data_IF_282165192913
#
_entry.id   IF_282165192913
#
_cell.length_a   1.000
_cell.length_b   1.000
_cell.length_c   1.000
_cell.angle_alpha   90.00
_cell.angle_beta   90.00
_cell.angle_gamma   90.00
#
_symmetry.space_group_name_H-M   'P 1'
#
loop_
_entity.id
_entity.type
_entity.pdbx_description
1 polymer ?
#
# COMPACT_ATOMS: atom_id res chain seq x y z
N UNK A 1 -57.54 -8.02 32.94
CA UNK A 1 -56.05 -7.33 33.04
C UNK A 1 -55.53 -7.94 31.46
N UNK A 2 -55.11 -6.87 30.72
CA UNK A 2 -54.62 -7.21 29.22
C UNK A 2 -53.09 -6.83 29.22
N UNK A 3 -52.33 -7.97 28.79
CA UNK A 3 -50.75 -7.71 28.30
C UNK A 3 -50.88 -7.25 27.08
N UNK A 4 -50.08 -5.95 26.80
CA UNK A 4 -50.00 -5.32 25.59
C UNK A 4 -49.03 -5.86 25.08
N UNK A 5 -48.79 -6.44 23.60
CA UNK A 5 -47.97 -6.95 22.99
C UNK A 5 -46.62 -5.76 22.80
N UNK A 6 -45.90 -6.31 22.87
CA UNK A 6 -44.48 -5.06 22.74
C UNK A 6 -44.45 -5.76 20.95
N UNK A 7 -44.76 -4.94 19.80
CA UNK A 7 -44.09 -5.09 18.72
C UNK A 7 -42.76 -4.37 18.27
N UNK A 8 -42.37 -5.96 18.41
CA UNK A 8 -40.37 -5.71 18.08
C UNK A 8 -40.33 -4.95 16.52
N UNK A 9 -39.87 -3.52 16.60
CA UNK A 9 -39.89 -3.05 15.50
C UNK A 9 -38.78 -3.59 14.77
N UNK A 10 -39.11 -3.42 13.53
CA UNK A 10 -38.32 -4.09 12.49
C UNK A 10 -36.64 -3.33 12.38
N UNK A 11 -35.60 -4.47 12.70
CA UNK A 11 -34.42 -3.87 12.61
C UNK A 11 -34.43 -3.63 11.21
N UNK A 12 -33.98 -2.80 10.63
CA UNK A 12 -32.76 -2.27 9.91
C UNK A 12 -31.73 -3.42 9.55
N UNK A 13 -31.76 -4.44 8.47
CA UNK A 13 -30.60 -4.93 8.64
C UNK A 13 -29.17 -4.48 8.07
N UNK A 14 -28.14 -4.09 8.92
CA UNK A 14 -27.08 -3.27 8.87
C UNK A 14 -26.22 -3.53 7.79
N UNK A 15 -26.33 -2.98 7.30
CA UNK A 15 -25.77 -2.72 5.15
C UNK A 15 -24.58 -3.45 5.67
N UNK A 16 -24.12 -4.46 5.57
CA UNK A 16 -22.60 -5.21 5.40
C UNK A 16 -21.74 -4.11 4.89
N UNK A 17 -21.26 -3.53 4.90
CA UNK A 17 -20.26 -2.98 4.26
C UNK A 17 -18.96 -3.65 3.88
N UNK A 18 -18.85 -3.94 2.81
CA UNK A 18 -17.66 -4.45 2.12
C UNK A 18 -16.13 -3.75 1.90
N UNK A 19 -14.91 -4.17 2.88
CA UNK A 19 -13.73 -3.59 2.59
C UNK A 19 -13.24 -4.53 1.42
N UNK A 20 -12.16 -3.65 1.27
CA UNK A 20 -11.31 -4.55 0.13
C UNK A 20 -9.61 -3.39 1.07
N UNK A 21 -8.85 -4.32 0.82
CA UNK A 21 -7.21 -3.63 1.78
C UNK A 21 -6.38 -3.74 0.59
N UNK A 22 -5.65 -2.77 0.10
CA UNK A 22 -4.91 -2.54 -0.16
C UNK A 22 -3.28 -2.16 0.37
N UNK A 23 -2.16 -2.87 0.35
CA UNK A 23 -1.16 -2.48 0.39
C UNK A 23 -0.03 -1.36 -0.47
N UNK A 24 0.57 -0.35 0.33
CA UNK A 24 1.22 0.06 -0.27
C UNK A 24 2.69 0.58 0.43
N UNK A 25 3.84 -0.54 -0.47
CA UNK A 25 4.93 -0.84 -0.36
C UNK A 25 6.08 0.01 -0.87
N UNK A 26 7.26 -0.12 -0.53
CA UNK A 26 8.14 0.12 -1.38
C UNK A 26 9.34 1.20 0.15
N UNK A 27 10.15 1.59 -0.88
CA UNK A 27 11.40 2.07 0.60
C UNK A 27 10.99 3.19 1.11
N UNK A 28 11.82 3.99 2.30
CA UNK A 28 11.83 4.96 2.83
C UNK A 28 11.94 6.39 1.59
N UNK A 29 10.75 7.29 1.82
CA UNK A 29 10.68 8.16 1.34
C UNK A 29 10.44 7.98 -0.16
N UNK A 30 9.61 7.07 -0.36
CA UNK A 30 9.03 6.69 -1.83
C UNK A 30 7.91 7.43 -2.46
N UNK A 31 7.18 7.79 -1.48
CA UNK A 31 6.25 8.66 -1.84
C UNK A 31 4.59 7.88 -1.41
N UNK A 32 5.03 6.61 -0.57
CA UNK A 32 3.79 5.98 0.17
C UNK A 32 2.88 6.81 0.55
N UNK A 33 3.21 7.81 1.78
CA UNK A 33 2.09 8.49 2.53
C UNK A 33 2.01 10.03 1.78
N UNK A 34 2.46 10.37 0.55
CA UNK A 34 2.21 11.11 -0.38
C UNK A 34 1.01 10.63 -1.43
N UNK A 35 1.36 9.28 -1.82
CA UNK A 35 -0.03 8.79 -2.70
C UNK A 35 -0.96 8.58 -1.49
N UNK A 36 -0.97 7.82 -0.22
CA UNK A 36 -2.28 8.02 0.57
C UNK A 36 -2.94 8.94 0.40
N UNK A 37 -2.25 10.07 0.90
CA UNK A 37 -2.75 11.57 1.04
C UNK A 37 -3.74 12.05 -0.17
N UNK A 38 -2.93 11.83 -0.80
CA UNK A 38 -3.86 12.09 -2.64
C UNK A 38 -5.10 11.62 -2.53
N UNK A 39 -5.11 10.35 -2.80
CA UNK A 39 -6.40 9.94 -2.72
C UNK A 39 -7.09 9.60 -1.41
N UNK A 40 -6.51 9.68 -0.20
CA UNK A 40 -7.69 9.12 0.83
C UNK A 40 -8.35 10.26 0.57
N UNK A 41 -9.76 10.05 1.49
CA UNK A 41 -11.27 10.48 1.91
C UNK A 41 -11.00 11.22 3.70
N UNK A 42 -9.84 10.49 4.34
CA UNK A 42 -9.97 10.93 5.65
C UNK A 42 -8.30 11.57 5.84
N UNK A 43 -8.49 12.25 6.41
CA UNK A 43 -6.86 12.80 7.10
C UNK A 43 -6.08 11.18 7.42
N UNK A 44 -4.61 11.14 6.65
CA UNK A 44 -4.12 9.91 6.82
C UNK A 44 -3.59 10.12 8.25
N UNK A 45 -4.25 8.87 9.04
CA UNK A 45 -3.52 8.14 10.72
C UNK A 45 -1.95 8.08 10.31
N UNK A 46 -1.56 8.38 11.13
CA UNK A 46 0.21 7.82 10.88
C UNK A 46 0.21 7.76 12.47
N UNK A 47 1.12 6.51 12.66
CA UNK A 47 1.78 6.00 13.77
C UNK A 47 3.06 6.32 13.94
N UNK A 48 3.34 7.02 15.46
CA UNK A 48 4.51 7.23 16.04
C UNK A 48 5.07 6.68 17.20
N UNK A 49 6.42 6.31 16.67
CA UNK A 49 6.83 5.32 18.56
C UNK A 49 8.43 6.08 18.82
N UNK A 50 8.76 5.93 20.21
CA UNK A 50 9.75 6.60 20.37
C UNK A 50 11.02 5.87 19.93
N UNK A 51 12.53 6.63 19.38
CA UNK A 51 13.76 6.16 19.22
C UNK A 51 13.99 5.16 20.30
N UNK A 52 14.07 4.22 20.30
CA UNK A 52 14.79 2.97 21.43
C UNK A 52 16.19 3.71 20.85
N UNK A 53 17.65 3.50 22.36
CA UNK A 53 18.56 3.43 21.97
C UNK A 53 19.41 2.38 20.63
N UNK A 54 18.61 1.61 21.10
CA UNK A 54 19.11 0.36 19.70
C UNK A 54 18.92 0.59 18.31
N UNK A 55 17.98 1.63 18.32
CA UNK A 55 17.28 2.33 17.08
C UNK A 55 18.60 3.63 16.33
N UNK A 56 19.78 4.21 17.22
CA UNK A 56 20.28 5.38 16.96
C UNK A 56 21.19 4.81 16.08
N UNK A 57 21.94 3.21 15.96
CA UNK A 57 22.87 2.65 15.60
C UNK A 57 22.66 2.47 14.29
N UNK A 58 22.00 1.96 13.50
CA UNK A 58 21.06 1.32 12.82
C UNK A 58 20.46 2.66 11.39
N UNK A 59 19.92 3.37 11.54
CA UNK A 59 19.76 4.94 11.14
C UNK A 59 21.03 6.07 10.75
N UNK A 60 21.07 6.10 9.58
CA UNK A 60 21.91 7.22 9.17
C UNK A 60 21.11 8.39 9.49
N UNK A 61 21.51 9.18 11.00
CA UNK A 61 21.23 10.62 11.25
C UNK A 61 21.92 11.96 10.45
N UNK A 62 22.46 11.49 9.98
CA UNK A 62 23.59 12.42 9.14
C UNK A 62 22.65 13.57 8.61
N UNK A 63 22.28 14.64 10.00
CA UNK A 63 21.82 15.70 9.31
C UNK A 63 20.41 16.23 9.74
N UNK A 64 20.03 15.34 10.40
CA UNK A 64 18.55 15.40 11.36
C UNK A 64 18.48 15.86 12.17
N UNK A 65 18.80 17.49 12.50
CA UNK A 65 18.50 17.25 13.98
C UNK A 65 17.37 16.97 15.31
N UNK A 66 18.22 16.09 15.98
CA UNK A 66 17.29 15.62 17.74
C UNK A 66 15.60 15.33 17.03
N UNK A 67 15.75 14.25 16.64
CA UNK A 67 14.50 13.57 16.41
C UNK A 67 14.76 12.21 17.88
N UNK A 68 14.07 12.62 18.79
CA UNK A 68 13.73 11.29 19.81
C UNK A 68 12.67 10.68 19.67
N UNK A 69 12.08 10.43 18.52
CA UNK A 69 11.14 9.76 18.15
C UNK A 69 11.12 8.97 16.57
N UNK A 70 10.99 7.89 16.54
CA UNK A 70 11.21 7.59 14.73
C UNK A 70 9.88 6.97 14.69
N UNK A 71 9.57 7.96 13.75
CA UNK A 71 8.03 7.46 13.10
C UNK A 71 8.27 6.08 12.49
N UNK A 72 7.26 5.27 13.17
CA UNK A 72 7.23 4.11 12.72
C UNK A 72 5.74 4.29 11.54
N UNK A 73 6.21 4.95 10.13
CA UNK A 73 5.29 5.27 9.52
C UNK A 73 4.53 4.36 8.62
N UNK A 74 3.44 4.08 9.54
CA UNK A 74 2.24 3.14 8.87
C UNK A 74 0.81 4.11 8.48
N UNK A 75 0.72 4.43 7.00
CA UNK A 75 -0.14 5.04 6.45
C UNK A 75 -1.32 4.56 6.32
N UNK A 76 -2.16 5.42 6.99
CA UNK A 76 -3.55 4.93 7.17
C UNK A 76 -4.47 5.40 5.81
N UNK A 77 -5.23 5.19 5.07
CA UNK A 77 -6.16 5.91 3.85
C UNK A 77 -7.46 5.10 3.72
N UNK A 78 -8.51 6.37 3.79
CA UNK A 78 -10.02 5.73 2.92
C UNK A 78 -10.27 5.73 1.97
N UNK A 79 -10.84 5.03 0.82
CA UNK A 79 -11.30 5.96 -0.23
C UNK A 79 -13.01 4.97 0.22
N UNK A 80 -14.03 5.45 -0.14
CA UNK A 80 -15.36 5.32 -0.16
C UNK A 80 -15.84 4.85 -1.85
N UNK A 81 -15.70 3.63 -2.08
CA UNK A 81 -16.25 3.56 -4.02
C UNK A 81 -17.61 3.32 -3.94
N UNK A 82 -18.40 2.84 -3.31
CA UNK A 82 -19.83 3.36 -3.35
C UNK A 82 -20.85 3.07 -1.75
N UNK A 83 -22.13 3.29 -1.75
CA UNK A 83 -22.37 3.41 -0.11
C UNK A 83 -22.07 1.80 0.79
N UNK A 84 -21.97 0.86 0.00
CA UNK A 84 -21.69 -0.34 0.39
C UNK A 84 -19.84 -1.09 0.24
N UNK A 85 -19.06 -0.03 -0.22
CA UNK A 85 -18.01 -0.65 -0.87
C UNK A 85 -16.84 0.39 -0.28
N UNK A 86 -15.87 0.07 0.75
CA UNK A 86 -14.85 1.14 1.18
C UNK A 86 -13.75 0.53 0.68
N UNK A 87 -12.68 1.14 0.48
CA UNK A 87 -11.06 0.75 0.05
C UNK A 87 -10.29 1.57 0.75
N UNK A 88 -9.27 0.54 1.82
CA UNK A 88 -8.84 0.79 2.97
C UNK A 88 -7.34 0.47 2.40
N UNK A 89 -6.56 1.81 2.36
CA UNK A 89 -4.80 1.79 1.97
C UNK A 89 -4.07 1.83 3.09
N UNK A 90 -3.21 0.69 3.20
CA UNK A 90 -2.34 0.68 4.41
C UNK A 90 -0.71 0.63 3.69
N UNK A 91 0.26 1.95 4.40
CA UNK A 91 1.47 2.10 3.70
C UNK A 91 2.07 1.36 5.27
N UNK A 92 2.88 0.49 4.05
CA UNK A 92 4.03 -0.19 4.71
C UNK A 92 5.00 -0.14 5.67
N UNK A 93 5.58 0.35 6.68
CA UNK A 93 6.83 1.04 6.77
C UNK A 93 8.11 0.35 5.95
N UNK A 94 8.82 1.60 5.58
CA UNK A 94 9.75 1.04 4.45
C UNK A 94 11.20 0.89 5.28
N UNK A 95 11.63 1.09 6.80
CA UNK A 95 12.59 0.56 7.15
C UNK A 95 12.54 -0.86 7.74
N UNK A 96 13.92 -1.80 7.33
CA UNK A 96 13.95 -3.36 7.68
C UNK A 96 13.23 -3.67 9.04
N UNK A 97 13.68 -2.76 10.00
CA UNK A 97 13.32 -3.36 11.38
C UNK A 97 11.96 -3.17 11.78
N UNK A 98 10.91 -2.98 11.19
CA UNK A 98 9.98 -2.62 10.66
C UNK A 98 8.95 -4.11 10.29
N UNK A 99 9.75 -4.69 9.33
CA UNK A 99 8.87 -6.02 8.02
C UNK A 99 8.69 -6.70 9.29
N UNK A 100 9.03 -7.13 10.24
CA UNK A 100 8.43 -7.62 11.06
C UNK A 100 6.12 -7.38 11.04
N UNK A 101 5.94 -5.92 11.22
CA UNK A 101 4.83 -5.86 11.06
C UNK A 101 4.01 -6.36 9.20
N UNK A 102 5.02 -6.58 8.78
CA UNK A 102 4.12 -6.91 7.19
C UNK A 102 3.14 -8.03 7.50
N UNK A 103 3.71 -9.54 8.42
CA UNK A 103 2.87 -10.25 7.65
C UNK A 103 0.94 -9.77 8.58
N UNK A 104 1.07 -9.42 9.51
CA UNK A 104 0.01 -8.77 10.04
C UNK A 104 -0.80 -7.96 9.12
N UNK A 105 0.25 -6.76 8.07
CA UNK A 105 -0.36 -6.01 7.42
C UNK A 105 -1.58 -6.95 6.29
N UNK A 106 0.14 -7.65 5.91
CA UNK A 106 -0.35 -8.26 4.52
C UNK A 106 -1.68 -9.49 4.90
N UNK A 107 -2.73 -9.75 5.88
CA UNK A 107 -3.48 -11.02 6.38
C UNK A 107 -4.93 -9.90 5.82
N UNK A 108 -4.82 -10.57 4.40
CA UNK A 108 -6.72 -10.37 4.21
C UNK A 108 -6.22 -8.87 3.17
N UNK A 109 -5.41 -8.83 2.66
CA UNK A 109 -4.92 -7.44 1.79
C UNK A 109 -5.41 -8.32 0.17
N UNK A 110 -5.96 -7.62 -0.64
CA UNK A 110 -6.43 -8.04 -2.35
C UNK A 110 -5.12 -7.98 -2.77
N UNK A 111 -4.42 -6.89 -2.50
CA UNK A 111 -2.97 -7.03 -3.65
C UNK A 111 -2.12 -5.65 -2.75
N UNK A 112 -1.57 -5.28 -3.64
CA UNK A 112 -0.25 -4.65 -3.08
C UNK A 112 0.17 -3.67 -4.20
N UNK A 113 0.60 -2.43 -4.00
CA UNK A 113 1.36 -1.46 -4.71
C UNK A 113 2.72 -1.42 -4.56
N UNK A 114 3.96 -1.63 -5.25
CA UNK A 114 5.15 -1.29 -4.70
C UNK A 114 5.47 -0.36 -5.63
N UNK A 115 5.67 0.79 -5.01
CA UNK A 115 6.34 2.47 -5.31
C UNK A 115 7.58 2.14 -5.47
N UNK A 116 8.73 2.23 -6.31
CA UNK A 116 9.64 2.50 -6.72
C UNK A 116 10.35 3.94 -6.94
N UNK A 117 11.09 4.22 -7.05
CA UNK A 117 12.80 5.85 -7.37
C UNK A 117 13.32 5.37 -7.71
N UNK A 118 13.73 5.53 -9.07
CA UNK A 118 14.45 5.34 -10.05
C UNK A 118 15.48 5.77 -9.46
N UNK A 119 15.99 6.74 -8.96
CA UNK A 119 17.31 7.05 -7.88
C UNK A 119 17.79 5.92 -6.80
N UNK A 120 16.90 5.11 -6.75
CA UNK A 120 17.25 3.97 -5.64
C UNK A 120 16.54 2.39 -5.92
N UNK A 121 16.00 2.35 -6.98
CA UNK A 121 15.49 0.98 -7.63
C UNK A 121 16.16 0.03 -6.50
N UNK A 122 16.87 -0.33 -6.19
CA UNK A 122 17.11 -1.31 -5.03
C UNK A 122 16.22 -1.35 -4.08
N UNK A 123 16.08 -0.49 -3.50
CA UNK A 123 15.02 -0.56 -2.39
C UNK A 123 13.38 -0.95 -2.12
N UNK A 124 13.23 -1.27 -4.06
CA UNK A 124 11.88 -2.14 -3.87
C UNK A 124 11.92 -3.41 -3.88
N UNK A 125 13.45 -3.97 -3.89
CA UNK A 125 13.56 -5.68 -4.17
C UNK A 125 12.71 -5.84 -2.70
N UNK A 126 13.32 -5.87 -1.36
CA UNK A 126 12.54 -6.38 -0.53
C UNK A 126 10.76 -6.57 -0.39
N UNK A 127 10.64 -5.72 -0.94
CA UNK A 127 8.78 -5.47 -0.84
C UNK A 127 8.27 -6.83 -2.51
N UNK A 128 9.42 -6.87 -3.21
CA UNK A 128 8.98 -7.49 -4.31
C UNK A 128 9.12 -9.11 -3.98
N UNK A 129 10.78 -9.36 -3.17
CA UNK A 129 10.61 -10.61 -2.73
C UNK A 129 9.16 -11.19 -2.03
N UNK A 130 8.59 -10.09 -0.74
CA UNK A 130 7.71 -10.33 -0.03
C UNK A 130 6.36 -10.91 -0.79
N UNK A 131 6.13 -9.98 -1.47
CA UNK A 131 5.10 -10.57 -1.96
C UNK A 131 4.73 -11.46 -2.93
N UNK A 132 5.86 -12.01 -3.79
CA UNK A 132 6.67 -12.92 -4.59
C UNK A 132 6.15 -14.04 -3.69
N UNK A 133 6.67 -14.22 -2.39
CA UNK A 133 7.05 -15.69 -1.54
C UNK A 133 5.58 -15.82 -1.40
N UNK A 134 4.59 -14.83 -0.76
CA UNK A 134 3.38 -14.78 -0.13
C UNK A 134 2.33 -15.00 -1.41
N UNK A 135 2.10 -15.29 -2.67
CA UNK A 135 1.48 -15.46 -3.77
C UNK A 135 0.82 -14.55 -3.56
N UNK A 136 0.74 -12.89 -2.76
CA UNK A 136 -0.02 -11.76 -3.08
C UNK A 136 0.08 -11.45 -4.57
N UNK A 137 -0.91 -10.82 -4.70
CA UNK A 137 -0.71 -10.22 -6.75
C UNK A 137 -0.28 -8.39 -5.94
N UNK A 138 0.43 -8.23 -6.87
CA UNK A 138 1.43 -6.82 -6.33
C UNK A 138 1.37 -5.90 -8.46
N UNK A 139 1.39 -4.57 -8.30
CA UNK A 139 2.14 -3.96 -9.32
C UNK A 139 3.58 -3.15 -8.49
N UNK A 140 4.29 -2.87 -10.12
CA UNK A 140 4.82 -1.63 -9.47
C UNK A 140 4.58 -0.31 -10.10
N UNK A 141 4.44 0.89 -9.29
CA UNK A 141 4.10 2.32 -9.28
C UNK A 141 5.72 3.13 -9.21
N UNK A 142 6.36 3.72 -10.41
CA UNK A 142 7.30 3.85 -10.82
C UNK A 142 7.16 6.09 -10.20
N UNK A 143 7.35 6.11 -9.15
CA UNK A 143 6.84 7.48 -8.76
C UNK A 143 7.82 8.43 -9.83
N UNK A 144 7.55 9.69 -10.05
CA UNK A 144 8.16 10.55 -11.10
C UNK A 144 9.16 11.70 -10.00
N UNK A 145 9.96 11.79 -9.77
CA UNK A 145 10.66 12.87 -9.00
C UNK A 145 11.01 13.44 -9.56
N UNK A 146 11.11 15.26 -9.39
CA UNK A 146 11.60 16.21 -10.08
C UNK A 146 13.24 16.15 -10.23
N UNK A 147 13.66 16.24 -11.61
CA UNK A 147 15.19 16.36 -11.77
C UNK A 147 15.13 14.41 -11.67
N UNK A 148 14.47 13.76 -11.68
CA UNK A 148 15.17 12.59 -11.53
C UNK A 148 15.35 12.12 -12.99
N UNK A 149 16.28 10.83 -13.42
CA UNK A 149 16.31 10.31 -14.81
C UNK A 149 15.24 9.88 -15.08
N UNK A 150 14.92 9.75 -15.79
CA UNK A 150 13.60 9.13 -16.77
C UNK A 150 14.26 7.46 -17.21
N UNK A 151 14.23 6.81 -16.75
CA UNK A 151 13.39 5.21 -18.02
C UNK A 151 12.69 4.72 -18.50
N UNK A 152 12.86 3.86 -18.98
CA UNK A 152 11.27 3.20 -19.91
C UNK A 152 11.30 1.85 -18.82
N UNK A 153 9.85 1.48 -19.08
CA UNK A 153 9.12 0.95 -18.02
C UNK A 153 10.16 -0.95 -18.94
N UNK A 154 10.58 -0.80 -19.77
CA UNK A 154 11.17 -2.24 -20.30
C UNK A 154 12.37 -1.69 -19.30
N UNK A 155 13.36 -0.85 -19.50
CA UNK A 155 14.76 -0.79 -18.39
C UNK A 155 14.39 -1.33 -17.04
N UNK A 156 13.47 -0.57 -16.59
CA UNK A 156 13.09 -0.61 -15.10
C UNK A 156 12.49 -2.55 -14.97
N UNK A 157 11.62 -2.81 -15.72
CA UNK A 157 11.53 -4.55 -15.76
C UNK A 157 12.37 -5.55 -16.05
N UNK A 158 14.04 -4.98 -16.50
CA UNK A 158 15.16 -6.34 -16.98
C UNK A 158 15.74 -5.39 -15.49
N UNK A 159 15.84 -4.53 -15.14
CA UNK A 159 16.59 -4.20 -14.16
C UNK A 159 15.83 -4.56 -12.13
N UNK A 160 14.69 -5.05 -12.51
CA UNK A 160 14.34 -5.72 -10.99
C UNK A 160 13.54 -7.21 -11.23
N UNK A 161 14.20 -7.89 -12.75
CA UNK A 161 13.62 -9.02 -13.01
C UNK A 161 12.76 -9.35 -13.04
N UNK A 162 12.04 -8.91 -13.05
CA UNK A 162 10.56 -8.59 -12.97
C UNK A 162 9.59 -9.64 -14.42
N UNK A 163 8.47 -10.45 -13.95
CA UNK A 163 7.92 -11.23 -15.14
C UNK A 163 7.40 -10.62 -16.24
N UNK A 164 7.50 -10.51 -17.44
CA UNK A 164 6.77 -10.07 -18.54
C UNK A 164 5.47 -9.43 -18.15
N UNK A 165 4.63 -10.02 -17.43
CA UNK A 165 3.03 -9.67 -17.55
C UNK A 165 2.78 -8.68 -16.14
N UNK A 166 3.72 -8.63 -15.45
CA UNK A 166 3.42 -7.59 -14.38
C UNK A 166 3.65 -6.31 -14.52
N UNK A 167 2.39 -5.52 -14.20
CA UNK A 167 2.26 -4.59 -14.79
C UNK A 167 2.66 -3.16 -13.76
N UNK A 168 3.95 -2.21 -14.84
CA UNK A 168 4.79 -1.51 -14.36
C UNK A 168 3.64 -0.18 -14.64
N UNK A 169 3.63 1.13 -13.96
CA UNK A 169 2.64 2.07 -14.46
C UNK A 169 3.53 3.22 -13.27
N UNK A 170 3.45 4.54 -14.34
CA UNK A 170 4.23 5.56 -14.04
C UNK A 170 3.63 6.02 -13.30
N UNK A 171 4.03 7.16 -11.94
CA UNK A 171 3.06 7.65 -10.96
C UNK A 171 3.50 9.02 -10.64
N UNK A 172 2.73 10.18 -10.29
CA UNK A 172 3.10 11.28 -9.84
C UNK A 172 2.43 10.67 -8.51
N UNK A 173 2.39 10.88 -7.28
CA UNK A 173 1.89 10.52 -5.99
C UNK A 173 1.81 11.66 -5.98
N UNK A 174 1.95 12.60 -6.33
CA UNK A 174 0.94 13.85 -5.58
C UNK A 174 -0.02 14.13 -6.54
N UNK A 175 -0.34 13.70 -7.33
CA UNK A 175 -1.62 14.29 -8.62
C UNK A 175 -2.39 12.63 -8.00
N UNK A 176 -3.92 13.80 -7.47
CA UNK A 176 -4.77 12.25 -7.44
C UNK A 176 -5.22 11.53 -8.40
N UNK A 177 -5.09 11.75 -10.00
CA UNK A 177 -5.63 11.56 -10.66
C UNK A 177 -4.08 10.15 -11.05
N UNK A 178 -3.05 10.31 -10.74
CA UNK A 178 -2.20 9.28 -11.07
C UNK A 178 -2.42 7.85 -10.34
N UNK A 179 -2.41 8.65 -8.82
CA UNK A 179 -3.01 7.86 -8.01
C UNK A 179 -4.16 7.05 -7.82
N UNK A 180 -4.98 6.96 -8.49
CA UNK A 180 -6.13 6.44 -9.23
C UNK A 180 -5.95 5.73 -9.58
N UNK A 181 -5.25 6.07 -10.70
CA UNK A 181 -4.81 5.34 -12.02
C UNK A 181 -3.89 3.80 -11.91
N UNK A 182 -3.37 3.84 -10.60
CA UNK A 182 -2.49 2.95 -9.88
C UNK A 182 -3.27 2.03 -9.20
N UNK A 183 -4.25 2.87 -8.21
CA UNK A 183 -5.01 1.42 -7.96
C UNK A 183 -6.38 0.92 -9.04
N UNK A 184 -6.20 1.67 -9.63
CA UNK A 184 -7.42 0.55 -10.78
C UNK A 184 -6.19 -0.42 -11.59
N UNK A 185 -5.35 0.09 -12.01
CA UNK A 185 -4.26 -0.88 -12.76
C UNK A 185 -4.19 -2.13 -11.34
N UNK A 186 -4.16 -1.89 -10.78
CA UNK A 186 -3.62 -2.93 -9.17
C UNK A 186 -5.19 -4.06 -9.51
N UNK A 187 -6.34 -3.45 -9.24
CA UNK A 187 -7.39 -4.17 -9.24
C UNK A 187 -7.23 -4.76 -10.53
N UNK A 188 -7.53 -4.17 -11.98
CA UNK A 188 -7.46 -5.00 -13.04
C UNK A 188 -6.66 -6.19 -13.07
N UNK A 189 -5.09 -5.94 -12.85
CA UNK A 189 -4.00 -7.16 -12.55
C UNK A 189 -4.73 -8.33 -11.53
N UNK A 190 -5.10 -7.75 -10.43
CA UNK A 190 -5.58 -8.45 -9.78
C UNK A 190 -7.02 -9.73 -10.14
N UNK A 191 -8.12 -9.35 -10.53
CA UNK A 191 -8.97 -9.84 -11.62
C UNK A 191 -8.51 -10.59 -12.28
N UNK A 192 -7.20 -10.20 -13.17
CA UNK A 192 -6.72 -10.70 -13.91
C UNK A 192 -6.12 -12.10 -14.00
N UNK A 193 -5.61 -12.24 -12.76
CA UNK A 193 -4.88 -13.13 -12.31
C UNK A 193 -5.79 -14.23 -11.32
N UNK A 194 -6.69 -13.74 -10.90
CA UNK A 194 -8.08 -14.69 -10.34
C UNK A 194 -8.86 -15.32 -10.95
N UNK A 195 -8.98 -14.43 -11.95
CA UNK A 195 -9.90 -15.36 -13.51
C UNK A 195 -9.29 -15.92 -14.28
N UNK A 196 -7.90 -16.68 -13.72
CA UNK A 196 -7.01 -17.70 -14.66
C UNK A 196 -6.97 -18.66 -14.37
N UNK A 197 -7.69 -19.51 -14.71
CA UNK A 197 -7.70 -21.16 -14.21
C UNK A 197 -6.28 -21.66 -13.62
N UNK A 198 -6.27 -22.45 -12.53
CA UNK A 198 -5.05 -22.69 -12.28
C UNK A 198 -5.25 -23.74 -13.06
N UNK A 199 -4.21 -24.53 -14.45
CA UNK A 199 -3.66 -25.54 -14.69
C UNK A 199 -2.75 -26.15 -14.14
N UNK A 200 -3.74 -27.06 -13.09
CA UNK A 200 -2.93 -28.42 -12.37
C UNK A 200 -2.17 -29.24 -13.03
N UNK A 201 -0.88 -28.89 -13.01
CA UNK A 201 -0.28 -29.93 -13.20
C UNK A 201 0.27 -30.63 -12.15
#
# INVERSE_FOLDING_TARGET
MAYGGYEANGGTAARRHRAIKILLAGGFGVGKTTLVGAVSEIRPLRTEEPLTESSKDIDSTAGVERKTTTTVAMDFGRITLREDLVLYLFGTPGQERFWFMWDELALGALGAVVLADTRRLADCFPAIDYFERRDIPFIIALNVFDGARRYSVEDVRVALDLDPNLPIIMCDARSRESAKEVLIALIEHVLSVTDTPVAHK
#
